data_IF_010277151933
#
_entry.id   IF_010277151933
#
_cell.length_a   1.000
_cell.length_b   1.000
_cell.length_c   1.000
_cell.angle_alpha   90.00
_cell.angle_beta   90.00
_cell.angle_gamma   90.00
#
_symmetry.space_group_name_H-M   'P 1'
#
loop_
_entity.id
_entity.type
_entity.pdbx_description
1 polymer ?
#
# COMPACT_ATOMS: atom_id res chain seq x y z
N UNK A 1 8.30 -1.76 -10.84
CA UNK A 1 7.78 -1.00 -11.59
C UNK A 1 8.17 0.02 -11.85
N UNK A 2 8.75 1.19 -12.47
CA UNK A 2 9.37 2.36 -12.32
C UNK A 2 8.46 3.35 -11.44
N UNK A 3 7.00 3.37 -12.29
CA UNK A 3 6.05 4.36 -11.29
C UNK A 3 5.84 4.27 -9.83
N UNK A 4 5.84 2.79 -9.49
CA UNK A 4 5.35 2.30 -8.15
C UNK A 4 7.22 2.67 -7.45
N UNK A 5 7.83 2.23 -7.88
CA UNK A 5 9.34 2.74 -7.18
C UNK A 5 9.38 4.25 -6.72
N UNK A 6 8.81 5.14 -7.71
CA UNK A 6 8.92 6.58 -8.00
C UNK A 6 7.52 6.94 -6.64
N UNK A 7 6.36 6.22 -7.00
CA UNK A 7 5.57 6.35 -5.26
C UNK A 7 6.35 6.36 -3.96
N UNK A 8 7.24 5.39 -3.87
CA UNK A 8 7.44 4.27 -2.52
C UNK A 8 8.68 4.93 -2.05
N UNK A 9 9.72 5.40 -3.24
CA UNK A 9 10.84 5.83 -2.56
C UNK A 9 11.24 7.56 -2.67
N UNK A 10 11.22 7.60 -4.30
CA UNK A 10 11.77 8.91 -4.25
C UNK A 10 10.39 9.75 -5.93
N UNK A 11 9.60 10.53 -5.53
CA UNK A 11 8.95 11.36 -6.65
C UNK A 11 9.57 11.74 -7.46
N UNK A 12 11.01 12.07 -7.30
CA UNK A 12 11.97 12.74 -8.69
C UNK A 12 12.04 11.59 -9.74
N UNK A 13 11.69 10.38 -9.95
CA UNK A 13 11.82 9.37 -10.62
C UNK A 13 10.33 9.66 -11.67
N UNK A 14 9.49 10.21 -11.18
CA UNK A 14 8.79 10.55 -11.65
C UNK A 14 8.59 11.57 -12.72
N UNK A 15 9.71 11.36 -13.83
CA UNK A 15 10.23 12.60 -14.82
C UNK A 15 9.09 12.30 -15.90
N UNK A 16 9.55 13.23 -17.15
CA UNK A 16 8.72 13.77 -18.01
C UNK A 16 8.89 12.24 -19.04
N UNK A 17 9.96 11.16 -18.81
CA UNK A 17 10.17 9.56 -19.96
C UNK A 17 9.14 8.59 -18.88
N UNK A 18 9.38 8.70 -18.16
CA UNK A 18 8.23 7.83 -16.82
C UNK A 18 6.86 8.19 -17.38
N UNK A 19 6.58 9.69 -17.30
CA UNK A 19 4.85 10.30 -17.76
C UNK A 19 4.66 9.48 -19.13
N UNK A 20 5.47 9.59 -20.10
CA UNK A 20 5.30 8.90 -21.76
C UNK A 20 5.33 7.74 -22.08
N UNK A 21 6.21 6.96 -21.13
CA UNK A 21 6.16 5.37 -21.09
C UNK A 21 4.75 4.91 -20.09
N UNK A 22 4.42 5.78 -19.62
CA UNK A 22 2.99 5.12 -19.35
C UNK A 22 2.27 5.55 -20.12
N UNK A 23 1.79 6.74 -20.51
CA UNK A 23 1.09 7.02 -21.69
C UNK A 23 1.02 6.14 -22.48
N UNK A 24 2.46 5.53 -22.91
CA UNK A 24 2.04 4.60 -24.14
C UNK A 24 1.60 3.42 -24.03
N UNK A 25 1.28 2.60 -22.66
CA UNK A 25 0.48 1.39 -22.46
C UNK A 25 -0.25 2.08 -21.65
N UNK A 26 -0.89 3.16 -20.93
CA UNK A 26 -2.29 3.32 -19.72
C UNK A 26 -2.69 4.23 -20.37
N UNK A 27 -4.08 4.63 -20.26
CA UNK A 27 -4.29 5.58 -19.78
C UNK A 27 -4.76 6.80 -18.66
N UNK A 28 -5.24 7.66 -18.77
CA UNK A 28 -4.81 8.75 -17.50
C UNK A 28 -5.39 7.98 -16.63
N UNK A 29 -6.99 7.65 -16.68
CA UNK A 29 -7.46 6.95 -15.24
C UNK A 29 -6.74 5.28 -14.78
N UNK A 30 -6.42 4.65 -15.66
CA UNK A 30 -5.48 3.98 -15.26
C UNK A 30 -4.26 3.77 -14.64
N UNK A 31 -3.23 4.71 -14.88
CA UNK A 31 -2.51 5.72 -14.28
C UNK A 31 -2.61 6.18 -12.89
N UNK A 32 -3.91 6.95 -12.74
CA UNK A 32 -3.90 7.23 -11.43
C UNK A 32 -4.25 5.85 -10.73
N UNK A 33 -5.48 5.06 -11.17
CA UNK A 33 -5.89 3.76 -10.40
C UNK A 33 -4.65 3.47 -9.89
N UNK A 34 -3.22 2.95 -10.54
CA UNK A 34 -2.05 2.45 -10.19
C UNK A 34 -1.50 3.49 -9.53
N UNK A 35 -1.70 4.15 -9.27
CA UNK A 35 -0.75 4.92 -8.71
C UNK A 35 -1.18 5.10 -7.01
N UNK A 36 -2.79 5.20 -6.94
CA UNK A 36 -3.79 4.74 -6.22
C UNK A 36 -3.53 3.78 -5.15
N UNK A 37 -3.58 3.02 -6.06
CA UNK A 37 -2.99 1.32 -5.31
C UNK A 37 -1.93 1.14 -4.71
N UNK A 38 -0.72 1.54 -5.21
CA UNK A 38 0.39 1.40 -4.52
C UNK A 38 1.10 2.31 -3.49
N UNK A 39 0.05 3.33 -3.47
CA UNK A 39 0.19 4.81 -2.64
C UNK A 39 -0.15 4.10 -1.11
N UNK A 40 -1.51 3.77 -1.34
CA UNK A 40 -2.34 3.26 -0.37
C UNK A 40 -1.85 2.02 0.25
N UNK A 41 -1.57 0.92 -0.59
CA UNK A 41 -0.81 -0.38 -0.15
C UNK A 41 -0.06 -0.32 0.41
N UNK A 42 1.21 0.47 0.06
CA UNK A 42 2.30 0.89 0.61
C UNK A 42 2.32 1.40 2.52
N UNK A 43 1.69 2.51 2.24
CA UNK A 43 1.26 3.36 3.44
C UNK A 43 0.60 2.45 4.22
N UNK A 44 0.20 1.11 4.06
CA UNK A 44 -0.70 0.60 5.09
C UNK A 44 0.59 -0.94 5.70
N UNK A 45 1.20 -1.08 4.64
CA UNK A 45 2.78 -1.53 5.25
C UNK A 45 3.18 -1.34 6.00
N UNK A 46 4.06 0.09 5.60
CA UNK A 46 4.47 0.84 6.63
C UNK A 46 4.35 1.32 8.10
N UNK A 47 2.99 1.53 8.07
CA UNK A 47 2.24 1.61 9.38
C UNK A 47 2.66 0.37 9.96
N UNK A 48 2.35 -0.70 9.45
CA UNK A 48 2.29 -1.81 10.01
C UNK A 48 3.84 -2.45 10.83
N UNK A 49 4.67 -2.04 9.70
CA UNK A 49 6.50 -1.98 10.15
C UNK A 49 6.01 -1.07 11.15
N UNK A 50 6.22 0.07 11.46
CA UNK A 50 6.10 0.86 12.48
C UNK A 50 5.78 0.37 13.83
N UNK A 51 4.49 -0.65 13.57
CA UNK A 51 4.27 -0.94 15.09
C UNK A 51 4.91 -2.95 15.09
N UNK A 52 5.33 -2.69 14.75
CA UNK A 52 6.11 -4.63 14.26
C UNK A 52 5.29 -5.70 14.76
N UNK A 53 4.07 -5.60 13.62
CA UNK A 53 2.87 -6.45 13.33
C UNK A 53 2.71 -6.87 11.89
N UNK A 54 2.02 -7.95 11.65
CA UNK A 54 1.99 -7.85 10.43
C UNK A 54 0.09 -7.72 10.18
N UNK A 55 -0.38 -7.77 8.99
CA UNK A 55 -1.89 -7.81 9.07
C UNK A 55 -2.42 -9.23 9.32
N UNK A 56 -3.43 -8.96 10.13
CA UNK A 56 -4.07 -9.67 10.29
C UNK A 56 -3.77 -10.35 11.85
N UNK A 57 -3.14 -10.27 12.78
CA UNK A 57 -2.53 -9.87 13.89
C UNK A 57 -3.46 -9.12 14.61
N UNK A 58 -3.64 -8.23 14.44
CA UNK A 58 -4.99 -7.30 15.38
C UNK A 58 -6.49 -8.76 15.76
N UNK A 59 -6.70 -9.04 14.33
CA UNK A 59 -8.33 -10.42 14.07
C UNK A 59 -7.34 -10.79 14.96
N UNK A 60 -6.58 -12.03 14.78
CA UNK A 60 -6.29 -12.65 16.05
C UNK A 60 -6.41 -12.90 17.37
N UNK A 61 -5.67 -11.64 17.33
CA UNK A 61 -5.20 -11.45 19.07
C UNK A 61 -7.13 -10.83 19.42
N UNK A 62 -7.67 -10.37 18.48
CA UNK A 62 -9.14 -9.95 18.92
C UNK A 62 -9.94 -11.57 19.20
N UNK A 63 -9.72 -12.52 18.25
CA UNK A 63 -10.51 -13.63 18.23
C UNK A 63 -9.72 -14.64 19.79
N UNK A 64 -9.04 -14.36 20.21
CA UNK A 64 -8.56 -15.20 21.19
C UNK A 64 -8.63 -14.11 22.33
N UNK A 65 -9.33 -13.04 22.33
CA UNK A 65 -10.25 -12.47 23.92
C UNK A 65 -11.23 -12.40 23.77
N UNK A 66 -12.04 -12.53 22.38
CA UNK A 66 -13.32 -13.55 22.27
C UNK A 66 -13.61 -13.88 24.16
N UNK A 67 -13.14 -15.76 23.63
CA UNK A 67 -13.81 -16.56 25.03
C UNK A 67 -13.39 -16.41 26.24
N UNK A 68 -12.27 -15.07 26.60
CA UNK A 68 -12.31 -14.53 27.94
C UNK A 68 -13.34 -13.66 27.85
N UNK A 69 -14.35 -13.09 28.11
CA UNK A 69 -15.10 -12.26 28.11
C UNK A 69 -16.80 -13.03 28.21
N UNK A 70 -16.54 -14.56 28.18
CA UNK A 70 -17.85 -14.84 27.99
C UNK A 70 -18.05 -15.84 29.65
N UNK A 71 -16.65 -15.61 30.42
CA UNK A 71 -16.67 -16.09 31.91
C UNK A 71 -16.30 -15.48 32.32
N UNK A 72 -16.73 -14.24 32.49
CA UNK A 72 -16.51 -12.83 33.50
C UNK A 72 -18.00 -12.77 34.02
#
# INVERSE_FOLDING_TARGET
MRYTEAILWDPQQADDALWRQLHEEFTEPEIVEIGYWAGFTSGGQRWLHTLHTKQGELAAYMESREPAKRTA
#
